data_IF_144002054696
#
_entry.id   IF_144002054696
#
_cell.length_a   1.000
_cell.length_b   1.000
_cell.length_c   1.000
_cell.angle_alpha   90.00
_cell.angle_beta   90.00
_cell.angle_gamma   90.00
#
_symmetry.space_group_name_H-M   'P 1'
#
loop_
_entity.id
_entity.type
_entity.pdbx_description
1 polymer ?
#
# COMPACT_ATOMS: atom_id res chain seq x y z
N UNK A 1 12.43 -15.61 16.25
CA UNK A 1 12.09 -14.84 14.96
C UNK A 1 11.94 -15.42 13.85
N UNK A 2 10.93 -15.97 12.86
CA UNK A 2 10.78 -16.44 11.78
C UNK A 2 11.01 -15.28 11.00
N UNK A 3 12.54 -15.05 10.39
CA UNK A 3 11.92 -14.06 8.93
C UNK A 3 11.70 -14.67 8.13
N UNK A 4 10.85 -14.98 7.55
CA UNK A 4 10.47 -15.81 5.86
C UNK A 4 10.42 -14.63 5.26
N UNK A 5 11.57 -14.39 4.29
CA UNK A 5 11.27 -13.30 2.96
C UNK A 5 12.12 -12.58 3.31
N UNK A 6 13.34 -12.28 3.20
CA UNK A 6 14.24 -11.33 3.06
C UNK A 6 14.82 -11.60 1.98
N UNK A 7 14.18 -11.05 0.75
CA UNK A 7 14.48 -11.47 -0.77
C UNK A 7 14.88 -10.08 -0.63
N UNK A 8 16.35 -9.89 -1.20
CA UNK A 8 17.11 -8.48 -1.00
C UNK A 8 16.50 -7.66 -2.68
N UNK A 9 15.26 -6.53 -1.77
CA UNK A 9 14.91 -5.62 -2.68
C UNK A 9 15.45 -4.33 -2.28
N UNK A 10 16.15 -3.66 -3.12
CA UNK A 10 16.68 -2.09 -2.91
C UNK A 10 15.46 -1.49 -2.78
N UNK A 11 14.77 -1.10 -1.35
CA UNK A 11 13.48 -0.83 -1.08
C UNK A 11 12.77 -1.44 0.21
N UNK A 12 11.92 -0.61 0.78
CA UNK A 12 11.56 -1.06 1.79
C UNK A 12 10.07 -1.77 1.66
N UNK A 13 10.23 -3.09 2.76
CA UNK A 13 8.37 -3.69 2.59
C UNK A 13 8.16 -3.76 3.84
N UNK A 14 6.84 -4.13 4.03
CA UNK A 14 5.56 -4.42 5.17
C UNK A 14 6.09 -5.56 5.89
N UNK A 15 5.49 -5.74 7.08
CA UNK A 15 5.56 -7.50 7.31
C UNK A 15 5.25 -7.50 9.09
N UNK A 16 4.28 -8.49 9.12
CA UNK A 16 3.55 -8.94 10.25
C UNK A 16 4.71 -9.08 11.48
N UNK A 17 4.89 -8.33 12.42
CA UNK A 17 5.76 -8.27 13.96
C UNK A 17 4.82 -8.47 15.03
N UNK A 18 5.18 -9.23 16.02
CA UNK A 18 5.28 -8.97 17.33
C UNK A 18 6.31 -8.37 18.86
N UNK A 19 7.43 -8.32 17.78
CA UNK A 19 8.78 -7.58 18.44
C UNK A 19 8.91 -6.44 18.93
N UNK A 20 8.06 -5.07 18.54
CA UNK A 20 7.84 -3.87 18.16
C UNK A 20 6.04 -3.81 18.01
N UNK A 21 5.54 -2.88 19.45
CA UNK A 21 4.12 -2.23 19.14
C UNK A 21 4.56 -1.01 18.17
N UNK A 22 3.49 -1.42 17.14
CA UNK A 22 3.61 0.12 15.88
C UNK A 22 2.36 1.29 16.78
N UNK A 23 2.44 2.45 16.12
CA UNK A 23 1.73 2.78 16.85
C UNK A 23 0.19 3.61 15.25
N UNK A 24 -0.96 4.16 15.75
CA UNK A 24 -1.71 4.44 14.94
C UNK A 24 -1.72 6.02 14.43
N UNK A 25 -2.10 5.96 13.08
CA UNK A 25 -2.08 7.34 12.01
C UNK A 25 -3.13 7.96 11.92
N UNK A 26 -4.31 9.03 11.71
CA UNK A 26 -5.23 9.86 11.40
C UNK A 26 -5.60 9.11 9.96
N UNK A 27 -6.79 8.34 9.89
CA UNK A 27 -7.29 7.56 8.94
C UNK A 27 -8.35 8.57 8.10
N UNK A 28 -7.82 9.02 6.87
CA UNK A 28 -9.06 9.42 6.03
C UNK A 28 -9.07 8.02 4.72
N UNK A 29 -10.67 7.64 4.63
CA UNK A 29 -10.44 7.05 3.46
C UNK A 29 -10.55 7.54 2.36
N UNK A 30 -10.62 6.56 0.99
CA UNK A 30 -10.75 7.08 -0.39
C UNK A 30 -11.72 7.81 -0.26
N UNK A 31 -13.26 7.20 0.46
CA UNK A 31 -14.44 7.74 0.04
C UNK A 31 -14.53 9.54 0.58
N UNK A 32 -13.76 10.06 1.61
CA UNK A 32 -13.61 10.64 2.47
C UNK A 32 -12.68 12.14 1.91
N UNK A 33 -12.13 11.70 1.34
CA UNK A 33 -11.26 12.27 0.17
C UNK A 33 -11.87 13.49 -0.97
N UNK A 34 -11.67 14.58 -0.77
CA UNK A 34 -11.90 15.30 -1.87
C UNK A 34 -11.80 14.73 -3.39
N UNK A 35 -12.65 15.73 -4.04
CA UNK A 35 -12.45 15.22 -5.64
C UNK A 35 -10.77 15.36 -6.04
N UNK A 36 -10.52 16.46 -5.93
CA UNK A 36 -9.39 17.05 -6.20
C UNK A 36 -7.93 16.02 -5.72
N UNK A 37 -8.28 15.74 -4.75
CA UNK A 37 -7.17 14.69 -3.94
C UNK A 37 -7.01 13.16 -4.41
N UNK A 38 -8.18 12.94 -4.83
CA UNK A 38 -8.50 11.79 -5.57
C UNK A 38 -8.36 11.55 -6.95
N UNK A 39 -8.52 12.94 -7.77
CA UNK A 39 -7.51 13.23 -9.34
C UNK A 39 -5.79 12.89 -8.80
N UNK A 40 -5.62 14.11 -8.13
CA UNK A 40 -4.16 13.84 -7.88
C UNK A 40 -3.14 13.23 -7.82
N UNK A 41 -4.01 12.42 -6.59
CA UNK A 41 -2.97 11.05 -6.58
C UNK A 41 -3.04 9.37 -7.84
N UNK A 42 -4.55 10.07 -8.75
CA UNK A 42 -4.49 8.99 -9.65
C UNK A 42 -3.76 9.23 -10.93
N UNK A 43 -3.74 10.53 -10.95
CA UNK A 43 -2.37 11.61 -12.42
C UNK A 43 -1.07 11.54 -12.15
N UNK A 44 -0.37 11.89 -10.51
CA UNK A 44 0.26 12.06 -10.12
C UNK A 44 1.55 11.33 -10.52
N UNK A 45 2.28 11.17 -11.44
CA UNK A 45 3.67 10.20 -11.22
C UNK A 45 4.69 10.44 -10.00
N UNK A 46 4.47 9.33 -8.98
CA UNK A 46 5.66 9.07 -7.75
C UNK A 46 6.83 8.21 -8.34
N UNK A 47 7.03 8.16 -9.98
CA UNK A 47 8.64 7.92 -10.39
C UNK A 47 8.11 6.52 -10.56
N UNK A 48 8.86 5.80 -11.21
CA UNK A 48 9.03 4.15 -12.21
C UNK A 48 8.61 3.09 -10.77
N UNK A 49 8.90 3.31 -9.62
CA UNK A 49 8.72 2.15 -8.89
C UNK A 49 8.19 2.44 -7.96
N UNK A 50 6.71 3.31 -7.71
CA UNK A 50 6.08 3.47 -6.88
C UNK A 50 4.62 3.79 -7.63
N UNK A 51 3.84 2.90 -7.06
CA UNK A 51 2.08 3.07 -7.64
C UNK A 51 0.95 3.07 -6.57
N UNK A 52 0.23 4.58 -6.93
CA UNK A 52 -0.44 3.95 -5.41
C UNK A 52 -1.80 2.74 -5.46
N UNK A 53 -1.80 2.78 -4.53
CA UNK A 53 -2.48 1.00 -4.48
C UNK A 53 -3.61 1.75 -4.31
N UNK A 54 -4.16 2.22 -3.78
CA UNK A 54 -6.01 1.94 -3.43
C UNK A 54 -6.81 2.87 -4.49
N UNK A 55 -5.99 3.59 -5.41
CA UNK A 55 -6.75 4.56 -6.40
C UNK A 55 -7.30 3.55 -7.49
N UNK A 56 -8.81 3.86 -8.05
CA UNK A 56 -9.78 2.96 -8.44
C UNK A 56 -9.09 2.35 -9.84
N UNK A 57 -7.93 2.82 -10.51
CA UNK A 57 -6.94 2.21 -11.74
C UNK A 57 -6.11 1.13 -11.29
N UNK A 58 -5.87 1.04 -9.55
CA UNK A 58 -4.87 -0.05 -9.17
C UNK A 58 -6.12 -1.12 -8.02
N UNK A 59 -6.88 -0.91 -7.50
CA UNK A 59 -7.18 -1.23 -6.51
C UNK A 59 -7.46 -2.85 -6.61
N UNK A 60 -8.67 -3.12 -7.66
CA UNK A 60 -8.83 -4.45 -8.04
C UNK A 60 -7.76 -5.15 -8.03
N UNK A 61 -7.07 -4.41 -9.25
CA UNK A 61 -5.23 -5.56 -9.27
C UNK A 61 -5.01 -5.78 -8.10
N UNK A 62 -4.47 -4.79 -7.30
CA UNK A 62 -3.94 -4.80 -5.96
C UNK A 62 -4.97 -5.79 -4.97
N UNK A 63 -6.40 -5.93 -4.98
CA UNK A 63 -6.78 -6.78 -4.18
C UNK A 63 -6.72 -8.06 -4.79
N UNK A 64 -6.57 -8.60 -5.97
CA UNK A 64 -6.17 -9.66 -6.56
C UNK A 64 -5.12 -10.40 -6.29
N UNK A 65 -4.20 -9.83 -6.14
CA UNK A 65 -3.05 -10.18 -5.84
C UNK A 65 -2.17 -10.12 -4.78
N UNK A 66 -2.96 -9.79 -3.43
CA UNK A 66 -3.24 -9.63 -1.97
C UNK A 66 -4.02 -10.76 -1.70
N UNK A 67 -4.66 -11.61 -2.41
CA UNK A 67 -5.53 -12.99 -2.12
C UNK A 67 -4.94 -13.78 -1.16
N UNK A 68 -5.17 -14.12 -0.29
CA UNK A 68 -4.31 -15.26 0.53
C UNK A 68 -4.56 -16.33 0.52
N UNK A 69 -5.36 -17.18 -0.41
CA UNK A 69 -5.95 -18.09 -0.84
C UNK A 69 -6.79 -17.84 -2.32
N UNK A 70 -6.21 -18.60 -2.97
CA UNK A 70 -6.65 -18.99 -4.01
C UNK A 70 -8.45 -19.36 -4.03
#
# INVERSE_FOLDING_TARGET
MLAYGILNYDGSSLGMTTGMLGELQDLVMWEQLTKEARGALSETDFGEKVKVPFVDANFNANLEASRPLL
#
